data_IF_616286935411
#
_entry.id   IF_616286935411
#
_cell.length_a   1.000
_cell.length_b   1.000
_cell.length_c   1.000
_cell.angle_alpha   90.00
_cell.angle_beta   90.00
_cell.angle_gamma   90.00
#
_symmetry.space_group_name_H-M   'P 1'
#
loop_
_entity.id
_entity.type
_entity.pdbx_description
1 polymer ?
#
# COMPACT_ATOMS: atom_id res chain seq x y z
N UNK A 1 -7.59 -29.05 -57.94
CA UNK A 1 -8.35 -28.49 -56.88
C UNK A 1 -7.10 -27.49 -55.97
N UNK A 2 -7.33 -25.96 -56.21
CA UNK A 2 -6.85 -25.20 -55.86
C UNK A 2 -7.60 -24.93 -54.53
N UNK A 3 -6.61 -24.77 -53.39
CA UNK A 3 -7.22 -24.68 -51.91
C UNK A 3 -7.11 -23.03 -52.12
N UNK A 4 -8.39 -22.62 -51.24
CA UNK A 4 -8.00 -20.85 -51.24
C UNK A 4 -7.31 -20.51 -50.07
N UNK A 5 -5.91 -19.87 -50.09
CA UNK A 5 -5.80 -19.05 -48.87
C UNK A 5 -6.77 -17.73 -48.16
N UNK A 6 -6.54 -18.05 -47.16
CA UNK A 6 -7.37 -16.32 -46.48
C UNK A 6 -8.50 -16.67 -45.51
N UNK A 7 -8.70 -17.66 -44.39
CA UNK A 7 -9.39 -16.86 -43.46
C UNK A 7 -9.08 -16.84 -42.16
N UNK A 8 -7.82 -17.30 -42.12
CA UNK A 8 -7.03 -16.87 -40.86
C UNK A 8 -6.55 -15.93 -40.58
N UNK A 9 -6.51 -15.43 -41.51
CA UNK A 9 -5.73 -13.43 -41.59
C UNK A 9 -6.91 -12.86 -40.67
N UNK A 10 -8.16 -12.73 -40.89
CA UNK A 10 -9.00 -11.57 -40.20
C UNK A 10 -9.05 -11.94 -38.71
N UNK A 11 -9.13 -13.21 -38.06
CA UNK A 11 -9.29 -13.65 -37.27
C UNK A 11 -8.19 -13.48 -36.14
N UNK A 12 -7.14 -13.74 -36.13
CA UNK A 12 -5.82 -13.27 -35.82
C UNK A 12 -5.68 -12.01 -35.54
N UNK A 13 -6.16 -10.86 -37.04
CA UNK A 13 -6.33 -9.40 -35.95
C UNK A 13 -7.16 -8.89 -35.45
N UNK A 14 -8.57 -9.48 -35.06
CA UNK A 14 -9.44 -9.30 -34.41
C UNK A 14 -9.19 -9.70 -32.78
N UNK A 15 -8.45 -11.10 -32.39
CA UNK A 15 -7.95 -11.57 -31.56
C UNK A 15 -6.40 -10.38 -31.14
N UNK A 16 -6.03 -10.02 -31.63
CA UNK A 16 -5.07 -9.28 -31.51
C UNK A 16 -5.96 -7.73 -31.05
N UNK A 17 -6.62 -7.16 -31.76
CA UNK A 17 -6.98 -6.05 -31.08
C UNK A 17 -8.24 -6.04 -29.70
N UNK A 18 -8.78 -7.48 -29.62
CA UNK A 18 -9.37 -7.60 -28.46
C UNK A 18 -8.46 -7.69 -26.86
N UNK A 19 -7.28 -8.55 -27.51
CA UNK A 19 -6.10 -8.32 -26.13
C UNK A 19 -5.33 -6.87 -26.48
N UNK A 20 -5.15 -6.11 -26.72
CA UNK A 20 -5.32 -4.97 -26.77
C UNK A 20 -6.34 -3.86 -26.28
N UNK A 21 -7.01 -3.87 -26.82
CA UNK A 21 -8.66 -3.52 -25.70
C UNK A 21 -8.80 -3.69 -24.27
N UNK A 22 -8.19 -5.05 -24.40
CA UNK A 22 -8.23 -6.05 -22.93
C UNK A 22 -7.53 -5.68 -21.86
N UNK A 23 -5.99 -5.40 -22.27
CA UNK A 23 -5.16 -5.08 -21.42
C UNK A 23 -5.55 -3.42 -20.56
N UNK A 24 -6.31 -3.17 -19.80
CA UNK A 24 -6.80 -2.77 -18.16
C UNK A 24 -5.40 -2.46 -17.77
N UNK A 25 -4.86 -1.62 -17.26
CA UNK A 25 -3.45 -1.83 -16.75
C UNK A 25 -3.75 -2.18 -15.46
N UNK A 26 -2.92 -3.38 -14.95
CA UNK A 26 -3.72 -3.66 -13.42
C UNK A 26 -2.88 -2.85 -12.53
N UNK A 27 -3.48 -1.71 -12.12
CA UNK A 27 -2.67 -0.44 -11.20
C UNK A 27 -3.20 -1.67 -10.10
N UNK A 28 -1.68 -1.47 -9.28
CA UNK A 28 -1.56 -1.84 -8.02
C UNK A 28 -1.99 -1.41 -6.83
N UNK A 29 -3.37 -1.55 -6.24
CA UNK A 29 -4.25 -1.17 -5.39
C UNK A 29 -3.02 -0.48 -4.37
N UNK A 30 -2.17 0.74 -4.45
CA UNK A 30 -1.85 1.04 -2.60
C UNK A 30 -2.88 0.92 -1.61
N UNK A 31 -2.24 0.27 -0.21
CA UNK A 31 -3.02 0.83 1.22
C UNK A 31 -1.78 1.93 1.59
N UNK A 32 -2.75 2.59 2.34
CA UNK A 32 -2.18 3.22 3.25
C UNK A 32 -2.80 3.03 4.64
N UNK A 33 -1.52 3.00 5.31
CA UNK A 33 -1.31 2.40 6.35
C UNK A 33 -0.29 2.86 7.63
N UNK A 34 0.34 2.69 8.38
CA UNK A 34 1.51 2.52 9.46
C UNK A 34 2.18 1.46 9.11
N UNK A 35 3.66 1.93 8.47
CA UNK A 35 4.58 0.75 8.63
C UNK A 35 5.48 1.01 9.72
N UNK A 36 6.03 0.07 9.65
CA UNK A 36 7.09 -0.31 11.52
C UNK A 36 8.15 -0.94 10.52
N UNK A 37 9.53 -0.42 11.48
CA UNK A 37 10.76 0.09 11.28
C UNK A 37 11.36 -0.61 12.23
N UNK A 38 12.65 -0.72 12.20
CA UNK A 38 13.81 -1.32 13.12
C UNK A 38 14.63 -0.30 13.23
N UNK A 39 14.87 0.87 13.59
CA UNK A 39 16.41 1.56 13.19
C UNK A 39 17.66 0.56 14.28
N UNK A 40 18.77 1.13 13.32
CA UNK A 40 20.42 0.36 13.22
C UNK A 40 21.21 1.77 13.89
N UNK A 41 20.93 2.52 14.91
CA UNK A 41 21.48 3.71 15.85
C UNK A 41 22.37 4.89 14.84
N UNK A 42 21.01 4.83 14.13
CA UNK A 42 20.87 6.10 12.94
C UNK A 42 21.16 6.19 11.73
N UNK A 43 21.72 5.19 10.76
CA UNK A 43 22.62 4.52 9.81
C UNK A 43 21.25 4.29 8.78
N UNK A 44 19.82 4.15 9.60
CA UNK A 44 19.16 3.63 8.61
C UNK A 44 17.61 3.07 8.91
N UNK A 45 16.99 2.30 8.18
CA UNK A 45 15.84 1.45 8.95
C UNK A 45 15.68 0.19 7.81
N UNK A 46 15.17 -0.92 8.92
CA UNK A 46 15.21 -2.24 8.50
C UNK A 46 13.90 -2.45 8.39
N UNK A 47 12.59 -2.63 7.52
CA UNK A 47 10.92 -3.02 8.03
C UNK A 47 11.03 -4.55 8.44
N UNK A 48 10.09 -3.88 9.90
CA UNK A 48 10.08 -5.40 10.82
C UNK A 48 9.03 -6.07 10.25
N UNK A 49 9.64 -7.10 10.20
CA UNK A 49 8.98 -9.07 10.40
C UNK A 49 7.97 -9.26 10.68
N UNK A 50 8.02 -8.34 12.45
CA UNK A 50 7.15 -8.64 12.85
C UNK A 50 6.62 -7.47 13.67
N UNK A 51 5.25 -7.54 14.09
CA UNK A 51 4.45 -7.01 14.70
C UNK A 51 4.69 -5.91 16.29
N UNK A 52 4.19 -4.34 16.42
CA UNK A 52 4.82 -4.23 17.38
C UNK A 52 4.82 -4.62 18.55
N UNK A 53 3.37 -5.29 18.75
CA UNK A 53 3.40 -5.80 19.87
C UNK A 53 3.90 -6.79 20.46
N UNK A 54 4.46 -7.79 19.34
CA UNK A 54 5.29 -8.63 19.61
C UNK A 54 7.31 -7.93 20.08
N UNK A 55 7.10 -7.68 19.43
CA UNK A 55 8.64 -6.61 19.44
C UNK A 55 8.81 -5.90 20.59
N UNK A 56 10.06 -6.93 21.41
CA UNK A 56 10.16 -6.38 23.13
C UNK A 56 11.68 -5.76 22.91
N UNK A 57 12.10 -4.51 22.12
CA UNK A 57 13.30 -4.33 21.91
C UNK A 57 14.32 -3.82 23.21
N UNK A 58 15.89 -4.04 22.72
CA UNK A 58 16.52 -3.65 24.02
C UNK A 58 16.24 -2.33 24.75
N UNK A 59 16.60 -1.84 25.95
CA UNK A 59 17.11 -0.50 25.98
C UNK A 59 17.93 0.55 25.31
N UNK A 60 17.90 1.45 24.76
CA UNK A 60 18.56 1.71 23.78
C UNK A 60 18.32 1.78 21.93
N UNK A 61 17.34 1.29 22.10
CA UNK A 61 16.51 1.15 20.73
C UNK A 61 15.71 1.97 20.24
N UNK A 62 15.98 2.46 18.49
CA UNK A 62 15.29 3.01 18.06
C UNK A 62 13.98 2.37 17.32
N UNK A 63 12.92 2.79 17.38
CA UNK A 63 12.08 1.84 16.69
C UNK A 63 10.96 3.08 15.77
N UNK A 64 10.73 2.53 14.64
CA UNK A 64 9.86 4.06 13.55
C UNK A 64 8.44 3.56 13.37
N UNK A 65 7.67 4.53 13.27
CA UNK A 65 6.35 4.01 12.45
C UNK A 65 5.87 5.13 11.62
N UNK A 66 6.10 4.70 10.13
CA UNK A 66 5.74 6.21 8.76
C UNK A 66 4.57 5.54 8.43
N UNK A 67 3.61 6.68 8.22
CA UNK A 67 2.02 6.38 7.53
C UNK A 67 2.72 6.86 5.66
N UNK A 68 2.10 6.07 5.11
CA UNK A 68 2.04 6.41 3.74
C UNK A 68 1.03 5.43 2.91
N UNK A 69 1.37 6.02 1.84
CA UNK A 69 0.38 4.53 0.82
C UNK A 69 1.72 3.90 0.03
N UNK A 70 1.24 2.67 0.23
CA UNK A 70 2.50 1.83 -0.43
C UNK A 70 1.95 0.49 -1.15
N UNK A 71 2.12 -0.14 -2.14
CA UNK A 71 1.43 -1.14 -2.53
C UNK A 71 1.72 -2.41 -1.91
N UNK A 72 3.24 -2.45 -1.78
CA UNK A 72 3.61 -3.85 -0.07
C UNK A 72 4.73 -3.42 0.45
N UNK A 73 4.66 -4.42 1.22
CA UNK A 73 6.23 -4.67 2.67
C UNK A 73 7.33 -3.78 1.69
N UNK A 74 7.62 -4.64 0.51
CA UNK A 74 8.59 -3.95 -0.12
C UNK A 74 8.77 -2.68 -0.80
N UNK A 75 7.63 -2.10 -0.80
CA UNK A 75 7.56 -0.53 -1.63
C UNK A 75 7.27 0.30 -0.22
N UNK A 76 6.99 -0.15 1.04
CA UNK A 76 6.76 0.17 2.25
C UNK A 76 8.19 1.89 2.19
N UNK A 77 6.85 3.07 2.43
CA UNK A 77 8.25 4.00 2.72
C UNK A 77 8.78 3.83 4.04
N UNK A 78 10.07 4.21 4.46
CA UNK A 78 10.57 4.22 5.77
C UNK A 78 10.25 5.71 6.08
N UNK A 79 10.41 6.07 7.80
CA UNK A 79 10.77 7.18 7.88
C UNK A 79 11.49 8.36 8.15
N UNK A 80 11.54 9.17 7.27
CA UNK A 80 12.23 10.03 6.36
C UNK A 80 13.70 10.56 7.10
N UNK A 81 13.90 10.30 8.61
CA UNK A 81 14.59 10.79 9.34
C UNK A 81 15.05 9.52 10.16
N UNK A 82 16.19 9.02 10.45
CA UNK A 82 16.65 7.81 11.18
C UNK A 82 17.72 8.38 12.46
N UNK A 83 17.03 9.26 13.42
CA UNK A 83 17.92 9.70 14.33
C UNK A 83 18.81 8.43 15.58
N UNK A 84 19.47 8.46 15.95
CA UNK A 84 20.08 7.74 16.84
C UNK A 84 19.39 7.76 17.79
N UNK A 85 19.60 6.75 18.88
CA UNK A 85 18.94 7.25 20.36
C UNK A 85 18.96 7.70 21.43
N UNK A 86 20.87 8.53 21.28
CA UNK A 86 21.23 9.45 22.04
C UNK A 86 20.85 10.38 21.98
N UNK A 87 20.16 10.80 20.41
CA UNK A 87 19.90 12.07 19.92
C UNK A 87 18.58 12.05 20.79
N UNK A 88 17.55 11.13 20.43
CA UNK A 88 16.19 10.83 20.82
C UNK A 88 15.67 11.19 21.88
N UNK A 89 16.82 10.58 22.81
CA UNK A 89 16.76 10.19 24.56
C UNK A 89 17.61 11.18 25.55
N UNK A 90 18.28 12.22 24.80
CA UNK A 90 19.26 12.65 25.35
C UNK A 90 18.64 13.42 26.86
N UNK A 91 17.55 13.92 26.79
CA UNK A 91 17.10 14.32 28.11
C UNK A 91 16.19 13.33 29.33
N UNK A 92 16.08 12.00 28.89
CA UNK A 92 15.69 11.11 29.41
C UNK A 92 16.30 9.88 30.38
N UNK A 93 16.91 10.51 31.54
CA UNK A 93 18.24 9.46 32.26
C UNK A 93 17.25 7.89 32.73
N UNK A 94 18.58 7.26 32.83
CA UNK A 94 18.16 5.65 33.15
C UNK A 94 17.29 5.63 34.69
N UNK A 95 16.52 4.91 34.60
CA UNK A 95 16.36 4.84 35.85
C UNK A 95 16.06 2.92 36.39
N UNK A 96 16.61 3.00 36.99
CA UNK A 96 16.52 1.47 37.76
C UNK A 96 15.22 0.79 37.36
N UNK A 97 14.99 -0.67 36.71
CA UNK A 97 13.89 -1.46 36.36
C UNK A 97 13.00 -0.90 35.08
N UNK A 98 13.53 -0.31 34.77
CA UNK A 98 13.14 0.76 33.61
C UNK A 98 14.28 0.64 32.43
N UNK A 99 13.31 0.43 31.18
CA UNK A 99 14.72 0.90 29.71
C UNK A 99 13.37 1.99 28.80
N UNK A 100 14.47 2.26 27.99
CA UNK A 100 14.50 3.66 27.31
C UNK A 100 14.35 3.07 26.05
N UNK A 101 13.16 3.41 25.22
CA UNK A 101 12.80 2.86 23.55
C UNK A 101 12.87 4.51 23.09
N UNK A 102 13.55 4.73 22.33
CA UNK A 102 12.99 6.05 20.60
C UNK A 102 12.09 5.62 19.68
N UNK A 103 11.38 6.34 20.27
CA UNK A 103 9.90 6.47 19.16
C UNK A 103 10.48 7.42 17.63
N UNK A 104 10.47 7.10 16.62
CA UNK A 104 10.30 8.13 15.43
C UNK A 104 8.77 7.93 14.82
N UNK A 105 8.14 8.77 15.01
CA UNK A 105 6.70 9.17 14.68
C UNK A 105 6.43 9.83 13.47
N UNK A 106 6.32 9.30 12.42
CA UNK A 106 6.10 10.54 10.91
C UNK A 106 5.11 10.20 10.02
N UNK A 107 3.73 11.14 10.48
CA UNK A 107 2.53 10.95 10.03
C UNK A 107 2.01 10.86 8.64
N UNK A 108 3.53 10.72 7.73
CA UNK A 108 3.13 10.55 6.39
C UNK A 108 3.27 12.76 5.81
N UNK A 109 3.34 12.57 4.46
CA UNK A 109 3.68 13.84 4.02
C UNK A 109 1.89 14.20 3.64
N UNK A 110 1.55 15.37 3.01
CA UNK A 110 0.43 15.82 2.75
C UNK A 110 -0.25 14.64 1.66
N UNK A 111 0.62 14.13 -0.05
CA UNK A 111 0.59 12.60 -0.24
C UNK A 111 -0.36 12.17 -0.11
N UNK A 112 0.07 11.29 1.46
CA UNK A 112 0.00 10.59 2.44
C UNK A 112 -1.68 10.25 3.13
N UNK A 113 -2.12 12.06 2.88
CA UNK A 113 -2.63 12.19 4.10
C UNK A 113 -4.58 11.93 3.42
N UNK A 114 -5.19 10.84 3.91
CA UNK A 114 -6.91 11.00 3.59
C UNK A 114 -7.38 12.19 3.20
N UNK A 115 -8.39 12.12 2.58
CA UNK A 115 -8.85 13.65 2.22
C UNK A 115 -9.39 14.34 3.12
N UNK A 116 -9.58 15.75 3.43
CA UNK A 116 -9.66 16.67 4.40
C UNK A 116 -8.79 16.28 5.43
N UNK A 117 -7.22 15.62 5.89
CA UNK A 117 -6.86 15.35 6.75
C UNK A 117 -5.31 16.54 6.49
N UNK A 118 -4.97 16.22 7.05
CA UNK A 118 -3.53 16.99 7.04
C UNK A 118 -2.63 16.56 8.13
N UNK A 119 -1.21 15.98 7.63
CA UNK A 119 -0.78 15.61 8.35
C UNK A 119 0.75 15.80 9.24
N UNK A 120 0.51 15.90 10.37
CA UNK A 120 1.18 16.26 11.71
C UNK A 120 2.17 16.43 11.31
N UNK A 121 3.56 17.51 11.82
CA UNK A 121 4.97 17.12 11.76
C UNK A 121 5.36 16.07 12.32
N UNK A 122 6.32 15.61 11.47
CA UNK A 122 7.10 14.21 12.38
C UNK A 122 7.80 15.16 13.26
N UNK A 123 7.52 13.61 14.65
CA UNK A 123 8.35 13.85 16.08
C UNK A 123 8.91 12.87 16.28
N UNK A 124 9.63 13.05 17.06
CA UNK A 124 10.50 12.48 18.77
C UNK A 124 9.90 11.96 19.71
N UNK A 125 10.08 10.72 20.11
CA UNK A 125 9.69 10.62 21.96
C UNK A 125 10.65 9.49 22.49
N UNK A 126 11.03 9.59 23.50
CA UNK A 126 11.89 8.81 24.52
C UNK A 126 10.56 8.40 25.61
N UNK A 127 10.42 6.88 25.08
CA UNK A 127 9.37 6.39 26.29
C UNK A 127 10.28 5.31 27.32
N UNK A 128 10.13 5.19 28.46
CA UNK A 128 10.26 4.61 30.08
C UNK A 128 9.63 3.53 30.23
N UNK A 129 9.74 2.51 29.81
CA UNK A 129 9.31 1.50 30.13
C UNK A 129 9.41 0.28 30.30
N UNK A 130 8.38 -0.51 31.57
CA UNK A 130 9.28 -1.89 31.90
C UNK A 130 10.16 -2.81 31.13
N UNK A 131 10.84 -3.79 31.74
CA UNK A 131 12.12 -4.47 31.12
C UNK A 131 11.78 -5.45 29.89
N UNK A 132 10.45 -6.03 29.86
CA UNK A 132 9.36 -6.50 29.43
C UNK A 132 8.40 -6.12 27.90
N UNK A 133 8.41 -4.92 27.87
CA UNK A 133 7.49 -4.11 27.32
C UNK A 133 7.94 -4.04 25.58
N UNK A 134 6.67 -4.28 24.99
CA UNK A 134 6.90 -4.16 23.63
C UNK A 134 6.51 -2.82 23.16
N UNK A 135 7.06 -2.72 21.83
CA UNK A 135 7.19 -1.17 21.26
C UNK A 135 5.94 -1.32 21.22
N UNK A 136 4.87 -1.56 21.04
CA UNK A 136 3.12 -0.97 21.20
C UNK A 136 3.00 -0.60 22.30
N UNK A 137 3.85 -0.98 23.62
CA UNK A 137 3.47 -0.43 24.68
C UNK A 137 4.34 0.99 24.79
N UNK A 138 5.28 0.46 24.48
CA UNK A 138 6.40 2.07 24.23
C UNK A 138 5.77 3.00 23.75
N UNK A 139 4.38 2.98 22.31
CA UNK A 139 4.18 3.80 21.91
C UNK A 139 2.95 4.56 22.33
N UNK A 140 2.35 3.68 23.24
CA UNK A 140 1.30 3.95 23.95
C UNK A 140 1.52 4.57 25.11
N UNK A 141 3.11 4.46 25.49
CA UNK A 141 3.28 5.42 26.63
C UNK A 141 3.26 7.03 26.76
N UNK A 142 3.84 7.41 25.11
CA UNK A 142 4.20 8.57 24.20
C UNK A 142 3.38 9.12 23.52
N UNK A 143 2.40 8.65 22.73
CA UNK A 143 1.77 8.82 21.46
C UNK A 143 0.06 8.41 21.54
N UNK A 144 -0.05 8.48 22.52
CA UNK A 144 -1.78 8.62 22.82
C UNK A 144 -2.69 9.60 22.50
N UNK A 145 -3.79 9.04 21.77
CA UNK A 145 -4.76 7.90 21.62
C UNK A 145 -3.99 7.03 20.72
N UNK A 146 -3.92 5.37 20.70
CA UNK A 146 -4.20 4.64 19.83
C UNK A 146 -5.46 4.11 19.02
N UNK A 147 -5.32 3.90 18.26
CA UNK A 147 -6.36 3.24 17.13
C UNK A 147 -6.01 1.90 16.57
N UNK A 148 -6.70 1.00 16.76
CA UNK A 148 -6.56 -0.50 16.57
C UNK A 148 -7.74 -1.48 15.77
N UNK A 149 -7.26 -1.75 14.46
CA UNK A 149 -8.86 -2.57 13.64
C UNK A 149 -8.89 -4.21 14.84
N UNK A 150 -9.45 -5.02 14.55
CA UNK A 150 -9.76 -6.20 15.03
C UNK A 150 -8.68 -6.78 14.96
N UNK A 151 -7.71 -7.00 13.79
CA UNK A 151 -6.74 -7.75 13.90
C UNK A 151 -5.92 -6.78 14.03
N UNK A 152 -5.29 -6.21 15.39
CA UNK A 152 -4.14 -5.69 15.89
C UNK A 152 -3.52 -4.71 14.88
N UNK A 153 -3.94 -4.18 13.62
CA UNK A 153 -3.33 -3.09 12.67
C UNK A 153 -3.06 -2.05 13.86
N UNK A 154 -2.26 -1.26 13.59
CA UNK A 154 -2.34 0.24 13.73
C UNK A 154 -3.07 1.18 13.42
N UNK A 155 -3.90 1.61 13.26
CA UNK A 155 -4.42 2.59 12.49
C UNK A 155 -4.32 3.86 12.50
N UNK A 156 -3.97 4.00 14.07
CA UNK A 156 -3.86 5.84 14.08
C UNK A 156 -3.04 6.15 15.11
N UNK A 157 -2.24 7.30 15.36
CA UNK A 157 -1.06 7.86 16.21
C UNK A 157 -1.23 8.84 16.94
N UNK A 158 -1.84 8.89 18.23
CA UNK A 158 -1.91 10.22 18.45
C UNK A 158 -3.46 10.81 17.70
N UNK A 159 -4.90 10.38 17.60
CA UNK A 159 -5.45 10.89 16.82
C UNK A 159 -5.18 11.24 15.03
N UNK A 160 -4.42 10.67 14.78
CA UNK A 160 -4.07 10.45 13.11
C UNK A 160 -3.40 9.20 12.58
N UNK A 161 -4.34 9.06 11.14
CA UNK A 161 -5.21 9.96 10.90
C UNK A 161 -6.71 9.40 11.45
N UNK A 162 -7.49 10.05 11.49
CA UNK A 162 -8.86 10.27 12.44
C UNK A 162 -9.74 9.77 12.05
N UNK A 163 -9.61 8.65 10.77
CA UNK A 163 -10.49 8.07 9.90
C UNK A 163 -9.56 6.57 8.92
N UNK A 164 -10.22 5.93 8.63
CA UNK A 164 -9.38 4.91 7.98
C UNK A 164 -8.29 3.46 8.63
N UNK A 165 -8.32 2.62 8.27
CA UNK A 165 -7.19 1.82 8.63
C UNK A 165 -6.75 0.33 7.63
N UNK A 166 -5.88 1.37 6.54
CA UNK A 166 -5.44 0.12 5.43
C UNK A 166 -6.69 0.23 4.55
N UNK A 167 -7.41 1.24 3.88
CA UNK A 167 -8.24 1.10 3.01
C UNK A 167 -6.92 0.86 1.74
N UNK A 168 -7.50 0.31 0.47
CA UNK A 168 -6.98 0.55 -0.89
C UNK A 168 -7.21 1.96 -0.90
N UNK A 169 -6.58 2.55 -1.71
CA UNK A 169 -5.92 3.36 -2.87
C UNK A 169 -6.22 3.12 -3.99
N UNK A 170 -7.52 3.97 -4.94
CA UNK A 170 -6.89 3.74 -6.35
C UNK A 170 -5.33 4.13 -6.63
N UNK A 171 -4.66 3.30 -7.21
CA UNK A 171 -3.81 3.91 -7.72
C UNK A 171 -4.25 5.29 -8.53
N UNK A 172 -3.10 5.89 -8.53
CA UNK A 172 -3.49 7.35 -9.58
C UNK A 172 -2.75 6.62 -10.94
N UNK A 173 -2.90 7.26 -11.60
CA UNK A 173 -2.48 6.86 -12.93
C UNK A 173 -1.14 7.57 -12.63
N UNK A 174 -0.16 6.48 -13.08
CA UNK A 174 1.46 7.56 -13.04
C UNK A 174 1.68 8.70 -14.23
N UNK A 175 1.36 9.96 -13.86
CA UNK A 175 1.59 11.07 -14.91
C UNK A 175 2.52 10.71 -16.23
N UNK A 176 1.92 10.43 -16.91
CA UNK A 176 3.01 10.36 -18.16
C UNK A 176 3.86 11.23 -18.15
N UNK A 177 5.11 11.16 -17.96
CA UNK A 177 6.22 11.79 -17.86
C UNK A 177 6.17 12.54 -19.51
N UNK A 178 5.24 13.80 -19.47
CA UNK A 178 5.12 14.56 -20.71
C UNK A 178 6.57 15.09 -21.08
N UNK A 179 6.87 14.47 -21.96
CA UNK A 179 8.17 14.69 -22.64
C UNK A 179 7.67 15.69 -23.34
N UNK A 180 7.95 17.07 -23.60
CA UNK A 180 7.47 17.90 -24.04
C UNK A 180 7.65 18.08 -25.66
N UNK A 181 5.88 17.91 -26.47
CA UNK A 181 6.19 18.85 -27.71
C UNK A 181 4.73 19.95 -27.82
N UNK A 182 5.03 20.61 -27.93
CA UNK A 182 4.34 21.91 -28.33
C UNK A 182 2.86 21.60 -29.62
N UNK A 183 2.10 22.15 -29.46
CA UNK A 183 0.71 22.02 -30.12
C UNK A 183 0.38 22.16 -31.81
N UNK A 184 -0.42 21.51 -31.94
CA UNK A 184 -1.09 22.11 -33.42
C UNK A 184 -2.54 21.38 -34.03
N UNK A 185 -3.46 22.42 -34.82
CA UNK A 185 -4.43 22.38 -33.96
C UNK A 185 -5.63 21.14 -34.60
N UNK A 186 -7.22 21.77 -33.86
CA UNK A 186 -8.08 21.07 -33.85
C UNK A 186 -8.84 20.91 -35.13
N UNK A 187 -9.99 19.76 -35.32
CA UNK A 187 -10.93 19.71 -36.00
C UNK A 187 -12.23 19.35 -35.80
N UNK A 188 -13.03 20.10 -35.52
CA UNK A 188 -14.63 20.04 -35.02
C UNK A 188 -15.23 19.01 -35.15
N UNK A 189 -16.22 18.44 -34.68
CA UNK A 189 -16.84 16.98 -35.50
C UNK A 189 -17.93 16.87 -34.33
N UNK A 190 -18.91 17.91 -33.81
CA UNK A 190 -20.33 17.33 -33.58
C UNK A 190 -20.77 16.06 -32.93
N UNK A 191 -21.58 16.07 -32.14
CA UNK A 191 -22.82 15.90 -31.61
C UNK A 191 -23.27 14.23 -31.11
N UNK A 192 -23.81 14.27 -29.82
CA UNK A 192 -25.19 13.84 -29.71
C UNK A 192 -25.07 12.18 -28.73
N UNK A 193 -25.79 11.64 -28.06
CA UNK A 193 -26.33 11.79 -27.16
C UNK A 193 -26.77 10.59 -26.08
N UNK A 194 -27.04 11.16 -25.07
CA UNK A 194 -28.06 10.26 -23.92
C UNK A 194 -27.65 8.95 -23.86
N UNK A 195 -28.16 8.09 -22.01
CA UNK A 195 -28.51 7.30 -21.65
C UNK A 195 -28.09 5.99 -21.05
N UNK A 196 -28.38 5.88 -19.91
CA UNK A 196 -28.82 5.09 -19.04
C UNK A 196 -27.39 4.20 -18.17
N UNK A 197 -27.05 4.28 -17.08
CA UNK A 197 -26.68 3.56 -15.85
C UNK A 197 -27.31 1.80 -15.86
N UNK A 198 -26.46 0.96 -16.08
CA UNK A 198 -26.47 -0.29 -15.68
C UNK A 198 -25.56 -1.15 -15.48
N UNK A 199 -25.86 -2.41 -14.88
CA UNK A 199 -25.26 -2.96 -13.78
C UNK A 199 -23.50 -3.75 -14.28
N UNK A 200 -22.91 -3.64 -14.08
CA UNK A 200 -21.21 -4.55 -13.97
C UNK A 200 -21.34 -5.40 -14.58
N UNK A 201 -20.93 -5.60 -16.06
CA UNK A 201 -20.32 -6.65 -16.79
C UNK A 201 -18.93 -7.57 -16.25
N UNK A 202 -18.42 -7.36 -15.12
CA UNK A 202 -17.31 -7.82 -14.68
C UNK A 202 -18.09 -9.01 -13.92
N UNK A 203 -18.86 -9.15 -13.51
CA UNK A 203 -19.24 -10.45 -12.76
C UNK A 203 -19.84 -12.05 -13.56
N UNK A 204 -20.36 -11.79 -14.92
CA UNK A 204 -20.59 -12.28 -15.76
C UNK A 204 -19.84 -13.34 -16.64
N UNK A 205 -18.41 -12.29 -16.60
CA UNK A 205 -17.25 -12.73 -17.51
C UNK A 205 -16.61 -13.94 -16.50
N UNK A 206 -16.47 -13.73 -15.65
CA UNK A 206 -15.83 -14.63 -14.48
C UNK A 206 -16.25 -16.17 -14.37
N UNK A 207 -17.65 -16.49 -14.35
CA UNK A 207 -18.30 -17.59 -13.83
C UNK A 207 -18.32 -18.47 -15.27
N UNK A 208 -18.23 -17.60 -16.51
CA UNK A 208 -17.69 -18.34 -17.65
C UNK A 208 -16.68 -18.91 -17.75
N UNK A 209 -15.66 -18.34 -17.51
CA UNK A 209 -14.39 -19.01 -18.11
C UNK A 209 -13.66 -20.35 -16.73
N UNK A 210 -14.57 -20.23 -15.82
CA UNK A 210 -14.35 -21.34 -14.84
C UNK A 210 -14.72 -22.53 -15.26
N UNK A 211 -16.26 -22.14 -15.56
CA UNK A 211 -16.98 -23.58 -16.33
C UNK A 211 -15.60 -23.90 -17.47
N UNK A 212 -15.60 -23.07 -18.57
CA UNK A 212 -15.01 -24.04 -19.78
C UNK A 212 -13.85 -24.78 -19.13
N UNK A 213 -13.11 -24.13 -18.26
CA UNK A 213 -11.74 -25.13 -17.43
C UNK A 213 -12.11 -26.02 -16.62
N UNK A 214 -12.90 -26.11 -16.66
CA UNK A 214 -13.67 -27.17 -15.70
C UNK A 214 -13.71 -28.47 -16.51
N UNK A 215 -14.80 -28.33 -17.40
CA UNK A 215 -15.27 -28.87 -18.56
C UNK A 215 -13.75 -29.66 -19.26
N UNK A 216 -12.97 -28.67 -20.01
CA UNK A 216 -11.63 -28.98 -20.34
C UNK A 216 -10.71 -30.05 -19.17
N UNK A 217 -11.00 -29.84 -18.48
CA UNK A 217 -10.54 -30.91 -17.12
C UNK A 217 -10.57 -32.31 -17.31
N UNK A 218 -12.07 -32.27 -17.30
CA UNK A 218 -12.67 -33.50 -17.26
C UNK A 218 -12.75 -34.60 -18.37
N UNK A 219 -12.14 -33.76 -19.85
CA UNK A 219 -12.13 -34.37 -20.75
C UNK A 219 -10.65 -35.05 -21.02
N UNK A 220 -10.25 -34.15 -20.06
CA UNK A 220 -8.36 -34.71 -20.15
C UNK A 220 -8.40 -35.97 -19.45
N UNK A 221 -9.33 -35.88 -18.48
CA UNK A 221 -9.06 -36.99 -17.36
C UNK A 221 -9.71 -38.40 -18.11
N UNK A 222 -10.56 -38.37 -18.67
CA UNK A 222 -11.44 -39.35 -19.53
C UNK A 222 -10.90 -39.86 -20.60
N UNK A 223 -9.75 -38.83 -21.34
CA UNK A 223 -8.86 -39.41 -22.09
C UNK A 223 -7.40 -40.16 -21.78
N UNK A 224 -7.29 -40.07 -20.28
CA UNK A 224 -6.32 -40.77 -20.19
C UNK A 224 -6.27 -42.26 -19.15
N UNK A 225 -7.39 -42.59 -18.95
CA UNK A 225 -8.32 -44.27 -19.00
C UNK A 225 -8.73 -44.68 -20.20
#
# INVERSE_FOLDING_TARGET
MSRPPGRATPLLVVAALLVLLGAGNAHAAGYRYWSFWEGDGGKGWTYATQGPSSVRPDDGAVQGFRFSVSEDSRDAAQPRRAPDFGTVCADTPQKDGLKRIALVIDPGTAADAPDGEEAPAPRTACARVAPDASTAEALASVAKPLRYDSSAMLCAISGYPRSGCGEQVAGQPEAAKSDGTAPAPAADGARGASGDGGPSAGVLTGVGAVLVLGVAGVLRARRRR
#
